data_IF_204826853577
#
_entry.id   IF_204826853577
#
_cell.length_a   1.000
_cell.length_b   1.000
_cell.length_c   1.000
_cell.angle_alpha   90.00
_cell.angle_beta   90.00
_cell.angle_gamma   90.00
#
_symmetry.space_group_name_H-M   'P 1'
#
loop_
_entity.id
_entity.type
_entity.pdbx_description
1 polymer ?
#
# COMPACT_ATOMS: atom_id res chain seq x y z
N UNK A 1 -4.96 -10.00 10.44
CA UNK A 1 -4.15 -9.78 11.31
C UNK A 1 -3.27 -11.14 11.88
N UNK A 2 -4.02 -11.84 12.88
CA UNK A 2 -3.12 -13.20 13.62
C UNK A 2 -2.57 -13.63 13.00
N UNK A 3 -3.10 -14.19 11.85
CA UNK A 3 -2.25 -15.40 10.84
C UNK A 3 -0.85 -14.63 10.69
N UNK A 4 -0.86 -13.60 10.24
CA UNK A 4 0.07 -12.95 9.34
C UNK A 4 1.32 -12.57 10.35
N UNK A 5 0.82 -12.35 11.89
CA UNK A 5 1.87 -12.63 12.79
C UNK A 5 2.59 -13.87 13.01
N UNK A 6 2.06 -14.90 12.57
CA UNK A 6 2.22 -16.42 13.37
C UNK A 6 3.23 -16.65 11.88
N UNK A 7 2.92 -16.46 10.61
CA UNK A 7 3.62 -16.82 9.67
C UNK A 7 4.95 -15.80 9.39
N UNK A 8 5.13 -14.63 10.17
CA UNK A 8 6.22 -13.84 10.13
C UNK A 8 6.98 -14.45 11.71
N UNK A 9 6.39 -15.41 12.41
CA UNK A 9 6.91 -15.81 13.71
C UNK A 9 8.01 -16.83 12.98
N UNK A 10 7.52 -17.67 12.44
CA UNK A 10 7.63 -19.22 11.72
C UNK A 10 8.88 -18.52 10.85
N UNK A 11 8.77 -18.21 9.61
CA UNK A 11 9.69 -17.60 8.68
C UNK A 11 10.68 -17.31 9.70
N UNK A 12 10.44 -15.97 10.74
CA UNK A 12 11.98 -15.12 11.52
C UNK A 12 12.58 -16.56 12.21
N UNK A 13 11.97 -17.32 13.05
CA UNK A 13 12.50 -18.29 13.58
C UNK A 13 13.26 -19.06 12.55
N UNK A 14 12.83 -20.01 11.02
CA UNK A 14 13.59 -20.67 10.72
C UNK A 14 14.78 -20.30 9.66
N UNK A 15 14.68 -18.58 9.06
CA UNK A 15 15.72 -17.74 8.68
C UNK A 15 16.86 -17.83 10.15
N UNK A 16 16.57 -17.42 11.16
CA UNK A 16 17.19 -17.59 12.21
C UNK A 16 17.89 -18.97 12.52
N UNK A 17 17.34 -20.10 12.94
CA UNK A 17 17.98 -21.20 12.70
C UNK A 17 18.58 -21.59 11.61
N UNK A 18 18.34 -21.28 10.34
CA UNK A 18 19.32 -21.50 9.57
C UNK A 18 20.62 -20.52 8.90
N UNK A 19 20.50 -19.28 9.49
CA UNK A 19 22.16 -18.53 9.92
C UNK A 19 22.85 -19.28 10.73
N UNK A 20 21.64 -19.55 11.89
CA UNK A 20 23.06 -20.11 13.34
C UNK A 20 23.50 -21.36 12.91
N UNK A 21 22.72 -22.42 11.93
CA UNK A 21 23.80 -23.49 11.58
C UNK A 21 24.57 -23.42 10.06
N UNK A 22 24.52 -22.08 9.68
CA UNK A 22 25.62 -21.90 8.83
C UNK A 22 26.45 -21.22 9.65
N UNK A 23 26.79 -20.63 10.74
CA UNK A 23 27.44 -19.76 11.42
C UNK A 23 28.21 -20.86 12.24
N UNK A 24 27.56 -21.68 12.57
CA UNK A 24 28.61 -23.25 13.63
C UNK A 24 28.62 -24.05 12.21
N UNK A 25 29.92 -23.47 11.67
CA UNK A 25 31.07 -24.04 10.89
C UNK A 25 31.94 -25.13 11.59
N UNK A 26 31.93 -26.06 10.71
CA UNK A 26 33.02 -27.34 11.45
C UNK A 26 34.63 -26.44 12.28
N UNK A 27 34.41 -27.28 13.19
CA UNK A 27 36.36 -27.15 13.50
C UNK A 27 37.02 -27.91 12.78
N UNK A 28 38.34 -27.93 12.75
CA UNK A 28 39.46 -28.51 12.42
C UNK A 28 39.54 -28.15 10.67
N UNK A 29 40.58 -27.76 9.70
CA UNK A 29 41.96 -27.88 10.51
C UNK A 29 42.74 -27.01 10.70
N UNK A 30 43.89 -26.82 11.10
CA UNK A 30 45.21 -26.29 11.91
C UNK A 30 45.94 -27.07 10.76
N UNK A 31 46.61 -26.18 9.40
CA UNK A 31 48.13 -26.81 9.61
C UNK A 31 48.96 -25.92 8.98
N UNK A 32 50.02 -25.66 9.73
CA UNK A 32 51.32 -25.06 9.69
C UNK A 32 51.98 -25.80 8.82
N UNK A 33 52.51 -25.30 7.82
CA UNK A 33 54.04 -24.85 7.25
C UNK A 33 54.93 -23.66 7.71
N UNK A 34 56.35 -24.39 7.53
CA UNK A 34 57.45 -23.18 8.01
C UNK A 34 58.30 -23.10 7.12
N UNK A 35 58.78 -21.51 6.52
CA UNK A 35 59.85 -21.12 6.05
C UNK A 35 59.94 -21.27 4.51
N UNK A 36 60.18 -20.22 3.86
CA UNK A 36 61.01 -20.12 2.50
C UNK A 36 61.41 -18.49 2.49
N UNK A 37 62.75 -18.49 1.73
CA UNK A 37 63.37 -17.22 1.96
C UNK A 37 63.37 -15.99 2.14
N UNK A 38 63.68 -15.23 2.69
CA UNK A 38 63.56 -13.66 2.30
C UNK A 38 65.18 -13.35 0.88
N UNK A 39 64.62 -11.70 0.51
CA UNK A 39 65.68 -11.90 -0.87
C UNK A 39 64.87 -11.90 -2.00
N UNK A 40 64.84 -10.66 -3.05
CA UNK A 40 64.94 -9.65 -3.06
C UNK A 40 64.22 -8.90 -4.20
N UNK A 41 64.12 -7.79 -4.97
CA UNK A 41 63.83 -6.71 -4.42
C UNK A 41 62.70 -5.90 -5.33
N UNK A 42 61.86 -4.67 -4.81
CA UNK A 42 61.76 -3.44 -5.65
C UNK A 42 60.87 -3.85 -6.99
N UNK A 43 59.41 -3.22 -6.92
CA UNK A 43 58.63 -2.67 -7.76
C UNK A 43 57.77 -1.58 -7.53
N UNK A 44 58.32 -0.21 -8.15
CA UNK A 44 57.72 0.74 -7.75
C UNK A 44 56.13 1.11 -8.25
N UNK A 45 55.28 0.52 -6.82
CA UNK A 45 54.14 0.61 -6.83
C UNK A 45 53.75 2.07 -6.17
N UNK A 46 52.94 3.34 -7.42
CA UNK A 46 52.35 4.45 -6.91
C UNK A 46 51.14 4.15 -5.99
N UNK A 47 51.17 3.57 -5.32
CA UNK A 47 49.94 3.34 -4.01
C UNK A 47 49.34 4.50 -3.94
N UNK A 48 47.93 4.51 -5.48
CA UNK A 48 47.06 5.57 -5.07
C UNK A 48 46.08 4.44 -3.59
N UNK A 49 45.87 5.44 -2.63
CA UNK A 49 45.53 4.86 -1.57
C UNK A 49 43.52 4.72 -1.70
N UNK A 50 43.04 3.90 -2.84
CA UNK A 50 42.03 3.46 -3.12
C UNK A 50 41.32 2.74 -2.20
N UNK A 51 41.29 3.65 -1.12
CA UNK A 51 39.91 2.96 -0.13
C UNK A 51 38.72 2.44 -0.47
N UNK A 52 38.83 1.05 -0.84
CA UNK A 52 37.47 0.81 -1.19
C UNK A 52 36.46 0.11 -0.26
N UNK A 53 35.62 -0.16 -0.20
CA UNK A 53 34.68 -0.21 0.86
C UNK A 53 34.75 -1.80 0.98
N UNK A 54 35.09 -2.31 2.59
CA UNK A 54 35.52 -3.40 2.70
C UNK A 54 34.22 -4.36 2.40
N UNK A 55 34.26 -5.72 2.02
CA UNK A 55 33.29 -6.78 1.93
C UNK A 55 32.34 -6.92 2.67
N UNK A 56 32.78 -7.25 4.17
CA UNK A 56 32.27 -7.06 5.36
C UNK A 56 31.64 -6.22 5.47
N UNK A 57 31.90 -5.10 5.38
CA UNK A 57 31.23 -3.83 5.87
C UNK A 57 29.68 -3.51 4.65
N UNK A 58 29.96 -4.02 3.06
CA UNK A 58 28.89 -4.59 2.17
C UNK A 58 28.19 -5.12 3.30
N UNK A 59 28.17 -6.60 3.20
CA UNK A 59 27.38 -7.16 3.84
C UNK A 59 26.92 -7.32 5.23
N UNK A 60 27.04 -6.59 6.30
CA UNK A 60 26.68 -6.23 7.07
C UNK A 60 25.58 -4.40 6.94
N UNK A 61 26.03 -3.59 6.03
CA UNK A 61 24.96 -2.74 5.28
C UNK A 61 23.53 -3.90 4.70
N UNK A 62 23.87 -4.58 3.98
CA UNK A 62 22.82 -5.57 3.20
C UNK A 62 22.03 -6.20 4.15
N UNK A 63 22.68 -6.92 5.08
CA UNK A 63 21.78 -7.42 6.05
C UNK A 63 21.22 -6.61 6.96
N UNK A 64 21.35 -5.36 7.21
CA UNK A 64 20.78 -4.49 7.76
C UNK A 64 19.32 -4.00 6.89
N UNK A 65 19.35 -3.61 5.90
CA UNK A 65 18.44 -3.25 4.85
C UNK A 65 17.42 -4.24 4.52
N UNK A 66 17.76 -5.46 4.19
CA UNK A 66 17.01 -6.88 4.40
C UNK A 66 16.57 -7.04 5.52
N UNK A 67 16.73 -6.73 7.10
CA UNK A 67 15.30 -6.68 7.69
C UNK A 67 14.47 -5.93 7.89
N UNK A 68 15.09 -4.28 7.78
CA UNK A 68 14.10 -2.96 7.13
C UNK A 68 12.73 -3.15 6.12
N UNK A 69 13.29 -3.77 5.23
CA UNK A 69 12.54 -4.11 4.12
C UNK A 69 11.30 -5.20 4.29
N UNK A 70 11.50 -5.88 4.76
CA UNK A 70 10.26 -7.02 5.15
C UNK A 70 9.53 -6.55 6.03
N UNK A 71 9.40 -5.81 6.90
CA UNK A 71 8.45 -4.89 7.79
C UNK A 71 7.57 -3.55 7.00
N UNK A 72 8.86 -2.84 6.09
CA UNK A 72 8.26 -2.17 5.10
C UNK A 72 7.30 -1.99 4.10
N UNK A 73 7.66 -3.15 3.64
CA UNK A 73 6.90 -3.56 2.13
C UNK A 73 5.20 -3.63 2.33
N UNK A 74 4.90 -4.73 3.28
CA UNK A 74 3.19 -4.55 3.75
C UNK A 74 2.76 -3.54 4.15
N UNK A 75 3.19 -3.22 4.60
CA UNK A 75 3.10 -1.54 5.15
C UNK A 75 2.16 -0.11 4.74
N UNK A 76 3.65 -0.14 3.44
CA UNK A 76 4.18 0.76 2.51
C UNK A 76 2.37 0.60 1.68
N UNK A 77 2.71 -0.82 1.12
CA UNK A 77 1.38 -1.47 0.32
C UNK A 77 -0.29 -1.06 0.85
N UNK A 78 -0.08 -1.01 2.08
CA UNK A 78 -1.11 -0.86 2.47
C UNK A 78 -2.08 1.03 2.73
N UNK A 79 -0.80 1.44 2.38
CA UNK A 79 -1.02 3.29 2.55
C UNK A 79 -1.25 3.36 1.17
N UNK A 80 -0.77 2.87 0.49
CA UNK A 80 -0.71 3.16 -1.15
C UNK A 80 -2.18 2.55 -1.78
N UNK A 81 -3.23 1.66 -1.04
CA UNK A 81 -3.96 0.88 -1.28
C UNK A 81 -5.55 2.19 -0.78
N UNK A 82 -5.37 2.94 0.31
CA UNK A 82 -5.79 3.66 1.09
C UNK A 82 -5.99 5.31 0.56
N UNK A 83 -4.75 5.57 -0.66
CA UNK A 83 -4.65 6.53 -0.93
C UNK A 83 -5.30 6.29 -2.39
N UNK A 84 -4.86 5.49 -3.24
CA UNK A 84 -5.59 4.98 -4.37
C UNK A 84 -7.51 5.09 -4.40
N UNK A 85 -7.86 4.67 -2.59
CA UNK A 85 -9.46 4.64 -2.42
C UNK A 85 -10.03 6.02 -2.25
N UNK A 86 -9.15 6.92 -1.17
CA UNK A 86 -8.88 8.36 -1.23
C UNK A 86 -9.06 9.28 -2.51
N UNK A 87 -8.34 8.89 -3.22
CA UNK A 87 -8.64 9.99 -4.63
C UNK A 87 -9.78 9.57 -4.98
N UNK A 88 -11.00 8.75 -5.46
CA UNK A 88 -12.13 8.70 -5.42
C UNK A 88 -13.03 9.26 -4.82
N UNK A 89 -12.79 9.36 -3.53
CA UNK A 89 -13.84 9.95 -2.91
C UNK A 89 -13.50 11.27 -2.44
N UNK A 90 -11.89 12.03 -3.55
CA UNK A 90 -11.84 13.14 -3.87
C UNK A 90 -12.64 14.24 -4.99
N UNK A 91 -12.71 12.64 -5.99
CA UNK A 91 -13.41 13.27 -7.07
C UNK A 91 -15.34 13.35 -6.87
N UNK A 92 -15.46 12.20 -5.77
CA UNK A 92 -17.10 12.41 -5.33
C UNK A 92 -17.35 13.75 -5.10
N UNK A 93 -16.52 14.19 -4.12
CA UNK A 93 -16.71 15.67 -3.59
C UNK A 93 -17.61 16.61 -4.96
N UNK A 94 -17.12 17.10 -5.87
CA UNK A 94 -18.31 17.78 -6.69
C UNK A 94 -19.56 17.57 -7.22
N UNK A 95 -19.68 15.89 -7.47
CA UNK A 95 -20.89 15.71 -7.28
C UNK A 95 -21.46 15.45 -5.96
N UNK A 96 -21.35 15.19 -4.79
CA UNK A 96 -21.53 15.23 -3.57
C UNK A 96 -22.35 16.85 -3.41
N UNK A 97 -21.49 17.76 -3.79
CA UNK A 97 -22.29 19.34 -3.99
C UNK A 97 -23.42 19.01 -4.44
N UNK A 98 -23.33 19.32 -5.80
CA UNK A 98 -24.58 19.39 -6.66
C UNK A 98 -25.65 18.53 -6.06
N UNK A 99 -25.28 17.47 -5.61
CA UNK A 99 -26.49 16.01 -4.77
C UNK A 99 -27.05 17.57 -3.71
N UNK A 100 -26.41 17.50 -3.35
CA UNK A 100 -26.79 18.81 -1.62
C UNK A 100 -27.12 19.85 -2.16
N UNK A 101 -26.98 20.38 -3.06
CA UNK A 101 -27.59 21.85 -4.14
C UNK A 101 -28.88 21.52 -4.60
N UNK A 102 -29.18 20.37 -4.91
CA UNK A 102 -30.41 19.98 -5.28
C UNK A 102 -31.51 19.61 -4.59
N UNK A 103 -31.02 18.61 -3.68
CA UNK A 103 -32.28 18.49 -2.19
C UNK A 103 -31.95 20.13 -1.18
N UNK A 104 -31.23 20.84 -1.67
CA UNK A 104 -32.04 22.27 -0.42
C UNK A 104 -32.68 22.94 -1.96
N UNK A 105 -32.90 22.60 -2.74
CA UNK A 105 -33.42 23.46 -3.66
C UNK A 105 -34.72 22.57 -4.03
N UNK A 106 -35.18 21.68 -4.04
CA UNK A 106 -36.10 20.64 -4.26
C UNK A 106 -36.45 20.25 -3.40
N UNK A 107 -36.22 19.48 -1.85
CA UNK A 107 -36.41 18.77 -1.07
C UNK A 107 -36.66 17.52 -1.24
N UNK A 108 -36.01 16.84 -2.27
CA UNK A 108 -35.69 15.61 -2.57
C UNK A 108 -34.31 14.98 -3.55
N UNK A 109 -34.03 14.14 -3.50
CA UNK A 109 -33.00 13.47 -4.33
C UNK A 109 -33.07 13.25 -5.37
N UNK A 110 -32.41 13.89 -6.51
CA UNK A 110 -32.51 13.47 -8.01
C UNK A 110 -32.62 12.16 -8.04
N UNK A 111 -33.61 11.63 -8.93
CA UNK A 111 -34.22 10.54 -8.98
C UNK A 111 -33.71 9.54 -10.28
N UNK A 112 -34.16 8.90 -11.27
CA UNK A 112 -33.56 8.66 -12.43
C UNK A 112 -32.60 9.36 -13.05
N UNK A 113 -31.51 9.26 -13.29
CA UNK A 113 -30.33 9.69 -14.91
C UNK A 113 -30.43 11.24 -13.90
N UNK A 114 -30.00 11.13 -12.54
CA UNK A 114 -29.07 12.16 -11.97
C UNK A 114 -28.17 12.66 -12.72
N UNK A 115 -27.33 12.45 -13.34
CA UNK A 115 -26.17 13.13 -13.93
C UNK A 115 -26.76 13.86 -15.06
N UNK A 116 -27.58 13.58 -15.75
CA UNK A 116 -28.77 14.72 -16.79
C UNK A 116 -29.17 15.69 -16.31
N UNK A 117 -29.92 15.43 -15.23
CA UNK A 117 -30.74 16.29 -14.48
C UNK A 117 -29.82 17.54 -13.46
N UNK A 118 -28.63 16.88 -13.52
CA UNK A 118 -28.26 18.14 -12.86
C UNK A 118 -26.75 18.55 -13.81
N UNK A 119 -27.02 18.35 -15.11
CA UNK A 119 -25.96 18.87 -16.38
C UNK A 119 -24.36 18.37 -15.65
N UNK A 120 -24.40 16.90 -14.91
CA UNK A 120 -23.34 16.20 -14.70
C UNK A 120 -22.40 15.84 -15.79
N UNK A 121 -21.74 15.33 -15.99
CA UNK A 121 -21.00 14.41 -17.22
C UNK A 121 -21.53 13.26 -17.13
N UNK A 122 -21.78 11.77 -17.90
CA UNK A 122 -22.09 10.72 -17.86
C UNK A 122 -21.21 9.77 -16.16
N UNK A 123 -21.39 9.21 -16.09
CA UNK A 123 -20.66 8.35 -14.82
C UNK A 123 -19.04 7.72 -14.81
N UNK A 124 -19.17 7.40 -16.36
CA UNK A 124 -17.66 6.73 -16.67
C UNK A 124 -17.25 7.92 -17.49
N UNK A 125 -16.72 9.00 -17.28
CA UNK A 125 -16.22 10.56 -17.41
C UNK A 125 -15.79 10.64 -16.29
N UNK A 126 -15.87 10.32 -15.10
CA UNK A 126 -15.43 10.81 -13.83
C UNK A 126 -14.48 9.41 -13.80
N UNK A 127 -13.54 9.42 -14.46
CA UNK A 127 -12.35 8.79 -14.36
C UNK A 127 -11.08 9.10 -13.85
N UNK A 128 -10.13 8.21 -12.95
CA UNK A 128 -9.09 8.60 -12.36
C UNK A 128 -8.15 7.67 -12.87
N UNK A 129 -6.76 7.62 -11.97
CA UNK A 129 -5.71 6.67 -12.07
C UNK A 129 -6.34 5.24 -11.48
N UNK A 130 -7.08 5.55 -10.22
CA UNK A 130 -7.52 4.00 -9.57
C UNK A 130 -9.41 4.22 -9.49
N UNK A 131 -10.08 5.09 -10.65
CA UNK A 131 -11.39 5.42 -10.19
C UNK A 131 -11.93 4.86 -12.03
N UNK A 132 -12.49 3.91 -11.94
CA UNK A 132 -13.34 3.57 -12.96
C UNK A 132 -14.86 4.54 -13.91
N UNK A 133 -15.76 4.93 -12.48
CA UNK A 133 -16.62 5.39 -12.69
C UNK A 133 -17.40 6.19 -11.26
N UNK A 134 -17.93 6.98 -11.28
CA UNK A 134 -18.39 7.56 -10.31
C UNK A 134 -20.19 7.73 -10.63
N UNK A 135 -21.16 6.99 -10.48
CA UNK A 135 -22.35 7.17 -10.43
C UNK A 135 -23.32 7.71 -9.32
N UNK A 136 -24.38 8.87 -9.42
CA UNK A 136 -25.25 9.55 -8.65
C UNK A 136 -26.43 8.42 -9.02
N UNK A 137 -26.99 7.99 -7.60
CA UNK A 137 -28.73 7.59 -7.55
C UNK A 137 -29.71 7.75 -6.84
N UNK A 138 -30.06 8.75 -6.77
CA UNK A 138 -30.92 9.46 -5.44
C UNK A 138 -29.71 9.85 -4.82
N UNK A 139 -30.21 9.11 -2.86
CA UNK A 139 -29.23 9.98 -2.10
C UNK A 139 -27.74 9.10 -2.16
N UNK A 140 -27.69 8.37 -2.81
CA UNK A 140 -26.34 7.40 -2.79
C UNK A 140 -25.47 7.70 -4.11
N UNK A 141 -24.35 8.08 -3.73
CA UNK A 141 -23.14 7.88 -5.02
C UNK A 141 -21.94 6.79 -4.69
N UNK A 142 -22.20 6.31 -5.96
CA UNK A 142 -21.53 5.27 -6.08
C UNK A 142 -20.14 4.50 -7.08
N UNK A 143 -19.15 4.82 -6.18
CA UNK A 143 -17.62 5.13 -6.94
C UNK A 143 -16.94 3.80 -7.04
N UNK A 144 -17.24 3.42 -8.44
CA UNK A 144 -16.20 2.06 -8.86
C UNK A 144 -14.94 1.92 -9.00
N UNK A 145 -13.82 1.38 -8.81
CA UNK A 145 -12.22 1.31 -8.58
C UNK A 145 -12.23 0.21 -9.79
N UNK A 146 -11.14 0.53 -10.68
CA UNK A 146 -10.40 -0.57 -11.56
C UNK A 146 -9.54 -1.45 -10.95
N UNK A 147 -8.88 -2.47 -11.12
CA UNK A 147 -8.05 -3.32 -10.54
C UNK A 147 -6.47 -2.89 -9.97
N UNK A 148 -6.78 -1.63 -10.10
CA UNK A 148 -5.48 -0.66 -9.19
C UNK A 148 -5.89 -1.00 -7.48
N UNK A 149 -7.29 -0.75 -7.10
CA UNK A 149 -7.93 -1.22 -6.26
C UNK A 149 -8.16 -2.59 -5.21
N UNK A 150 -7.24 -3.47 -4.69
CA UNK A 150 -7.39 -4.53 -4.28
C UNK A 150 -8.88 -5.13 -4.22
N UNK A 151 -9.67 -5.63 -4.64
CA UNK A 151 -10.73 -6.50 -4.73
C UNK A 151 -10.89 -7.54 -3.38
N UNK A 152 -12.09 -7.75 -2.96
CA UNK A 152 -12.47 -9.05 -2.26
C UNK A 152 -13.53 -9.36 -2.49
N UNK A 153 -13.20 -10.23 -3.60
CA UNK A 153 -13.95 -11.69 -4.23
C UNK A 153 -13.98 -11.59 -5.65
N UNK A 154 -15.22 -11.76 -6.79
CA UNK A 154 -14.85 -11.97 -8.17
C UNK A 154 -15.32 -10.11 -8.56
N UNK A 155 -16.06 -9.77 -7.61
CA UNK A 155 -16.71 -8.24 -8.08
C UNK A 155 -15.87 -6.74 -8.09
N UNK A 156 -15.91 -5.80 -8.39
CA UNK A 156 -14.63 -4.77 -8.55
C UNK A 156 -15.20 -4.31 -7.75
N UNK A 157 -14.33 -3.50 -6.74
CA UNK A 157 -13.98 -3.03 -5.91
C UNK A 157 -14.88 -1.46 -5.51
N UNK A 158 -15.75 -1.45 -4.65
CA UNK A 158 -16.56 -0.17 -4.62
C UNK A 158 -16.95 0.82 -3.42
N UNK A 159 -16.80 1.99 -3.61
CA UNK A 159 -16.79 2.58 -2.19
C UNK A 159 -18.73 3.35 -2.49
N UNK A 160 -19.41 3.22 -1.35
CA UNK A 160 -20.87 3.90 -1.16
C UNK A 160 -20.53 5.14 -0.27
N UNK A 161 -21.32 6.11 -1.10
CA UNK A 161 -21.38 7.07 -0.02
C UNK A 161 -23.03 7.63 -0.08
N UNK A 162 -23.48 7.52 1.09
CA UNK A 162 -24.75 7.60 1.45
C UNK A 162 -25.42 9.08 2.35
N UNK A 163 -26.46 9.73 1.38
CA UNK A 163 -26.44 10.60 2.62
C UNK A 163 -27.77 10.87 3.11
N UNK A 164 -27.30 10.71 4.41
CA UNK A 164 -28.52 10.89 5.65
C UNK A 164 -29.16 12.07 6.10
N UNK A 165 -30.31 12.61 6.33
CA UNK A 165 -30.62 13.96 6.37
C UNK A 165 -31.30 14.26 7.92
N UNK A 166 -30.09 14.17 8.90
CA UNK A 166 -30.48 14.30 10.13
C UNK A 166 -31.17 16.05 10.45
N UNK A 167 -32.14 16.13 11.33
CA UNK A 167 -32.10 17.32 11.65
C UNK A 167 -32.00 18.46 10.81
N UNK A 168 -32.42 18.52 9.33
CA UNK A 168 -31.47 19.41 8.89
C UNK A 168 -30.59 19.65 8.55
N UNK A 169 -29.51 18.73 8.96
CA UNK A 169 -27.99 18.55 8.08
C UNK A 169 -27.90 17.38 7.34
N UNK A 170 -27.00 17.18 6.11
CA UNK A 170 -27.16 16.34 5.46
C UNK A 170 -25.62 15.95 6.00
N UNK A 171 -25.50 14.64 6.20
CA UNK A 171 -24.35 13.85 6.64
C UNK A 171 -24.15 12.85 5.49
N UNK A 172 -23.02 12.70 5.30
CA UNK A 172 -22.63 11.47 3.98
C UNK A 172 -21.98 10.16 4.85
N UNK A 173 -22.68 9.08 5.07
CA UNK A 173 -22.46 8.28 5.85
C UNK A 173 -21.85 6.99 4.72
N UNK A 174 -20.00 6.56 5.05
CA UNK A 174 -19.32 6.42 3.69
C UNK A 174 -19.20 5.19 4.21
N UNK A 175 -19.35 3.38 2.76
CA UNK A 175 -19.37 2.28 3.44
C UNK A 175 -18.56 1.35 2.14
N UNK A 176 -17.04 0.51 2.42
CA UNK A 176 -16.68 -0.08 1.27
C UNK A 176 -17.51 -0.97 1.00
N UNK A 177 -17.64 -1.45 -0.22
CA UNK A 177 -17.86 -3.08 -1.01
C UNK A 177 -16.98 -3.61 -1.58
N UNK A 178 -16.54 -4.53 -1.36
CA UNK A 178 -15.62 -5.71 -2.27
C UNK A 178 -14.38 -4.75 -1.66
N UNK A 179 -13.93 -4.78 -0.45
CA UNK A 179 -12.50 -3.79 0.11
C UNK A 179 -12.49 -4.65 1.07
N UNK A 180 -10.96 -4.77 1.54
CA UNK A 180 -10.66 -5.06 2.84
C UNK A 180 -10.58 -4.16 3.64
N UNK A 181 -11.21 -4.04 4.95
CA UNK A 181 -11.04 -3.26 6.30
C UNK A 181 -9.73 -2.28 6.28
N UNK A 182 -9.24 -3.58 5.88
CA UNK A 182 -7.17 -2.71 6.44
C UNK A 182 -7.11 -1.69 5.13
N UNK A 183 -7.81 -1.56 4.29
CA UNK A 183 -7.26 -0.66 2.77
C UNK A 183 -8.81 0.42 3.33
N UNK A 184 -9.73 0.41 4.16
CA UNK A 184 -10.25 1.37 4.32
C UNK A 184 -10.02 2.24 5.04
N UNK A 185 -10.57 3.61 4.60
CA UNK A 185 -10.21 5.12 5.29
C UNK A 185 -11.25 5.26 6.67
N UNK A 186 -10.86 5.50 7.73
CA UNK A 186 -11.39 5.72 8.84
C UNK A 186 -13.04 5.55 8.66
N UNK A 187 -13.43 6.76 7.67
CA UNK A 187 -14.95 7.32 7.65
C UNK A 187 -15.67 6.13 7.12
N UNK A 188 -14.89 5.39 6.23
CA UNK A 188 -15.72 4.38 5.41
C UNK A 188 -15.37 3.30 5.71
N UNK A 189 -15.28 2.95 7.17
CA UNK A 189 -15.48 1.47 7.77
C UNK A 189 -16.67 1.66 8.32
N UNK A 190 -17.13 0.24 7.98
CA UNK A 190 -18.76 -0.25 8.65
C UNK A 190 -18.63 -0.11 10.30
N UNK A 191 -19.72 0.31 10.64
CA UNK A 191 -20.28 0.63 11.78
C UNK A 191 -20.90 -0.55 12.49
#
# INVERSE_FOLDING_TARGET
>A
MRSMINFFREWFLSCVTFVAEAIVGSPEERQTIEGRSREDCMVEDRMMAEGGFTLMELLIVLALIATISMIAIPVYSNYLQRAKITEGLTLAKGIQLEAELYYALNGDWPQKDAHEQLGLGAAESYRGNSVESIALARNQIIITYNDEVKSEGSDSAKLRLTAQTTGGTIQWACQGENIVKEHLPKECLPQ
#
